data_IF_809688317737
#
_entry.id   IF_809688317737
#
_cell.length_a   1.000
_cell.length_b   1.000
_cell.length_c   1.000
_cell.angle_alpha   90.00
_cell.angle_beta   90.00
_cell.angle_gamma   90.00
#
_symmetry.space_group_name_H-M   'P 1'
#
loop_
_entity.id
_entity.type
_entity.pdbx_description
1 polymer ?
#
# COMPACT_ATOMS: atom_id res chain seq x y z
N UNK A 1 5.48 6.11 -10.80
CA UNK A 1 5.38 5.17 -9.20
C UNK A 1 6.54 4.23 -9.24
N UNK A 2 6.99 4.01 -7.82
CA UNK A 2 8.27 3.47 -8.00
C UNK A 2 7.97 2.70 -6.63
N UNK A 3 8.50 1.45 -6.49
CA UNK A 3 8.38 0.86 -4.93
C UNK A 3 10.07 0.09 -5.00
N UNK A 4 10.92 0.46 -3.67
CA UNK A 4 12.52 0.19 -3.54
C UNK A 4 13.28 0.76 -4.32
N UNK A 5 12.64 2.11 -5.16
CA UNK A 5 13.55 2.68 -6.05
C UNK A 5 13.39 2.26 -7.79
N UNK A 6 12.33 0.68 -8.15
CA UNK A 6 12.21 0.01 -9.29
C UNK A 6 11.32 0.67 -9.79
N UNK A 7 10.92 1.16 -11.02
CA UNK A 7 9.67 1.73 -11.60
C UNK A 7 8.73 0.61 -11.95
N UNK A 8 7.25 0.74 -11.58
CA UNK A 8 6.30 -0.13 -12.31
C UNK A 8 5.88 -0.19 -13.45
N UNK A 9 5.62 -0.96 -14.15
CA UNK A 9 5.26 -0.96 -15.69
C UNK A 9 4.06 -0.85 -15.47
N UNK A 10 3.50 0.28 -14.82
CA UNK A 10 2.01 1.15 -14.84
C UNK A 10 2.01 2.22 -15.98
N UNK A 11 0.41 2.02 -16.54
CA UNK A 11 0.45 3.44 -17.57
C UNK A 11 0.09 4.23 -16.90
N UNK A 12 0.66 5.41 -16.93
CA UNK A 12 0.59 6.73 -16.27
C UNK A 12 -0.91 7.13 -16.35
N UNK A 13 -1.58 7.29 -17.18
CA UNK A 13 -3.12 7.70 -17.60
C UNK A 13 -3.84 6.68 -16.98
N UNK A 14 -3.89 5.82 -16.22
CA UNK A 14 -4.88 5.24 -15.23
C UNK A 14 -4.95 6.26 -13.73
N UNK A 15 -3.97 6.84 -13.94
CA UNK A 15 -4.22 7.95 -12.65
C UNK A 15 -4.82 9.31 -13.17
N UNK A 16 -4.68 9.64 -14.69
CA UNK A 16 -5.42 10.62 -14.77
C UNK A 16 -6.79 10.63 -15.14
N UNK A 17 -7.55 9.53 -15.18
CA UNK A 17 -8.86 9.50 -15.11
C UNK A 17 -9.92 10.13 -14.46
N UNK A 18 -11.03 10.42 -14.88
CA UNK A 18 -12.05 11.21 -14.52
C UNK A 18 -12.20 12.42 -13.13
N UNK A 19 -11.23 12.39 -11.72
CA UNK A 19 -10.98 12.92 -11.01
C UNK A 19 -9.27 13.21 -11.03
N UNK A 20 -8.51 12.72 -11.80
CA UNK A 20 -7.17 12.32 -11.49
C UNK A 20 -6.52 11.68 -10.40
N UNK A 21 -5.55 12.43 -9.20
CA UNK A 21 -5.40 11.75 -8.41
C UNK A 21 -5.59 12.90 -7.37
N UNK A 22 -6.18 12.40 -6.24
CA UNK A 22 -6.76 13.60 -4.81
C UNK A 22 -5.88 13.18 -3.72
N UNK A 23 -5.83 14.46 -3.15
CA UNK A 23 -5.75 14.53 -1.31
C UNK A 23 -7.07 14.48 -0.69
N UNK A 24 -7.01 13.64 -0.23
CA UNK A 24 -8.24 13.55 0.93
C UNK A 24 -7.78 13.29 2.03
N UNK A 25 -8.56 13.79 3.09
CA UNK A 25 -8.39 13.90 4.74
C UNK A 25 -9.18 12.66 5.48
N UNK A 26 -10.51 12.62 4.43
CA UNK A 26 -11.71 11.99 4.75
C UNK A 26 -11.50 10.45 4.69
N UNK A 27 -10.21 10.18 4.47
CA UNK A 27 -10.33 8.40 4.01
C UNK A 27 -8.80 7.89 4.38
N UNK A 28 -9.16 7.08 5.21
CA UNK A 28 -8.08 6.47 5.84
C UNK A 28 -7.22 5.81 4.95
N UNK A 29 -7.56 5.42 3.74
CA UNK A 29 -6.66 4.70 2.92
C UNK A 29 -6.93 5.32 1.78
N UNK A 30 -5.49 5.17 0.81
CA UNK A 30 -5.17 5.54 -0.43
C UNK A 30 -6.23 4.30 -1.08
N UNK A 31 -6.95 4.63 -2.23
CA UNK A 31 -7.23 4.37 -2.88
C UNK A 31 -6.68 4.14 -4.67
N UNK A 32 -5.93 3.22 -5.51
CA UNK A 32 -5.39 2.99 -6.34
C UNK A 32 -6.66 2.60 -7.83
N UNK A 33 -6.82 2.43 -8.92
CA UNK A 33 -6.68 2.20 -10.11
C UNK A 33 -6.81 0.64 -9.88
N UNK A 34 -7.36 -0.37 -10.04
CA UNK A 34 -7.15 -1.69 -9.82
C UNK A 34 -6.07 -2.00 -10.96
N UNK A 35 -6.03 -1.97 -11.61
CA UNK A 35 -4.38 -2.16 -12.39
C UNK A 35 -3.44 -1.84 -11.70
N UNK A 36 -3.33 -0.48 -11.05
CA UNK A 36 -2.33 0.16 -10.63
C UNK A 36 -2.22 -0.45 -9.09
N UNK A 37 -3.22 -1.01 -8.40
CA UNK A 37 -3.21 -1.55 -7.20
C UNK A 37 -2.52 -2.98 -7.33
N UNK A 38 -2.81 -3.63 -8.42
CA UNK A 38 -2.28 -5.30 -8.76
C UNK A 38 -0.68 -4.91 -8.52
N UNK A 39 -0.09 -4.09 -9.63
CA UNK A 39 1.32 -3.94 -9.94
C UNK A 39 2.21 -3.53 -8.58
N UNK A 40 1.30 -2.27 -7.62
CA UNK A 40 2.19 -2.23 -6.82
C UNK A 40 2.06 -3.43 -5.83
N UNK A 41 0.82 -3.64 -5.28
CA UNK A 41 1.04 -4.86 -4.20
C UNK A 41 1.72 -5.88 -4.69
N UNK A 42 1.80 -6.63 -5.75
CA UNK A 42 2.95 -7.70 -6.15
C UNK A 42 4.73 -6.76 -6.00
N UNK A 43 4.46 -6.06 -6.37
CA UNK A 43 5.90 -5.44 -6.21
C UNK A 43 6.34 -5.15 -4.88
N UNK A 44 5.40 -4.85 -4.06
CA UNK A 44 6.05 -4.72 -1.99
C UNK A 44 6.14 -6.33 -2.50
N UNK A 45 5.42 -7.33 -2.15
CA UNK A 45 4.85 -8.84 -2.07
C UNK A 45 6.70 -9.24 -2.12
N UNK A 46 7.06 -8.90 -3.63
CA UNK A 46 8.39 -9.46 -4.05
C UNK A 46 9.31 -8.72 -3.46
N UNK A 47 9.50 -7.64 -2.76
CA UNK A 47 10.67 -6.60 -2.09
C UNK A 47 10.31 -7.64 -0.92
N UNK A 48 9.23 -8.04 -0.19
CA UNK A 48 9.14 -8.90 0.89
C UNK A 48 9.50 -10.39 1.41
N UNK A 49 10.32 -10.69 -0.02
CA UNK A 49 11.08 -12.12 -0.09
C UNK A 49 11.81 -12.58 1.04
N UNK A 50 11.10 -13.71 1.82
CA UNK A 50 11.95 -13.53 2.81
C UNK A 50 11.30 -13.41 4.15
N UNK A 51 10.27 -12.64 4.30
CA UNK A 51 8.93 -12.19 5.61
C UNK A 51 8.05 -13.86 5.31
N UNK A 52 7.70 -13.91 6.51
CA UNK A 52 6.47 -15.13 6.49
C UNK A 52 5.01 -14.42 6.29
N UNK A 53 4.75 -14.83 5.40
CA UNK A 53 3.47 -14.25 5.13
C UNK A 53 2.31 -14.92 5.77
N UNK A 54 1.20 -14.48 6.81
CA UNK A 54 0.36 -14.79 7.43
C UNK A 54 -0.29 -14.54 7.42
N UNK A 55 -1.85 -15.34 7.74
CA UNK A 55 -3.29 -15.17 7.68
C UNK A 55 -3.95 -14.02 8.38
N UNK A 56 -4.66 -13.75 7.60
CA UNK A 56 -5.66 -12.32 8.47
C UNK A 56 -5.94 -12.57 9.51
N UNK A 57 -6.13 -12.58 11.06
CA UNK A 57 -6.64 -12.42 12.35
C UNK A 57 -8.26 -12.87 11.88
N UNK A 58 -9.26 -11.87 11.01
CA UNK A 58 -9.94 -12.09 10.84
C UNK A 58 -10.61 -12.15 9.47
N UNK A 59 -11.04 -13.97 9.40
CA UNK A 59 -11.36 -14.33 8.57
C UNK A 59 -12.21 -13.73 7.21
N UNK A 60 -12.72 -12.73 8.07
CA UNK A 60 -13.99 -12.15 6.93
C UNK A 60 -13.26 -11.04 6.24
N UNK A 61 -11.99 -10.71 6.18
CA UNK A 61 -11.29 -10.17 5.60
C UNK A 61 -9.98 -10.80 4.77
N UNK A 62 -9.82 -10.77 3.34
CA UNK A 62 -8.94 -11.12 2.66
C UNK A 62 -7.74 -10.41 2.28
N UNK A 63 -7.13 -9.77 3.15
CA UNK A 63 -6.04 -8.81 3.31
C UNK A 63 -4.83 -9.35 3.13
N UNK A 64 -3.86 -8.92 2.41
CA UNK A 64 -2.46 -9.93 2.88
C UNK A 64 -1.71 -9.34 4.24
N UNK A 65 -1.38 -10.02 5.09
CA UNK A 65 -0.60 -9.92 6.63
C UNK A 65 0.81 -10.48 6.09
N UNK A 66 2.02 -9.91 6.71
CA UNK A 66 3.18 -10.95 7.16
C UNK A 66 3.97 -10.32 8.40
N UNK A 67 4.25 -11.20 9.06
CA UNK A 67 4.95 -11.05 10.42
C UNK A 67 6.53 -11.02 10.25
N UNK A 68 7.11 -9.88 10.64
CA UNK A 68 8.65 -9.50 10.56
C UNK A 68 8.67 -8.33 11.16
N UNK A 69 10.22 -7.68 11.17
CA UNK A 69 10.10 -6.63 11.69
C UNK A 69 10.34 -5.22 10.46
N UNK A 70 9.81 -4.02 11.40
CA UNK A 70 9.06 -3.19 10.13
C UNK A 70 10.84 -2.62 9.27
N UNK A 71 11.29 -2.65 9.58
CA UNK A 71 13.28 -2.11 9.63
C UNK A 71 13.25 -2.73 7.75
N UNK A 72 12.18 -4.27 7.58
CA UNK A 72 12.52 -4.91 6.16
C UNK A 72 11.44 -4.34 5.10
N UNK A 73 10.18 -3.27 5.54
CA UNK A 73 9.54 -2.87 4.89
C UNK A 73 9.52 -2.19 3.39
N UNK A 74 9.34 -1.74 2.26
CA UNK A 74 9.76 -1.23 0.96
C UNK A 74 9.12 0.26 1.12
N UNK A 75 10.07 0.98 0.61
CA UNK A 75 9.09 2.65 0.67
C UNK A 75 8.95 2.49 -0.84
N UNK A 76 7.81 3.28 -1.00
CA UNK A 76 7.24 3.80 -2.56
C UNK A 76 7.03 5.53 -2.39
N UNK A 77 7.44 5.60 -4.28
CA UNK A 77 7.34 6.79 -4.54
C UNK A 77 6.56 7.26 -5.35
N UNK A 78 5.17 8.19 -5.07
CA UNK A 78 4.64 8.31 -6.80
C UNK A 78 5.10 9.79 -7.01
N UNK A 79 4.68 9.73 -7.96
CA UNK A 79 5.35 11.05 -8.95
C UNK A 79 4.04 12.12 -9.59
N UNK A 80 3.88 12.94 -9.30
CA UNK A 80 2.94 13.99 -9.36
C UNK A 80 3.64 14.96 -10.18
N UNK A 81 2.54 15.65 -11.57
CA UNK A 81 2.66 16.44 -12.41
C UNK A 81 3.25 17.63 -11.74
N UNK A 82 4.46 18.44 -12.01
CA UNK A 82 4.89 19.96 -11.61
C UNK A 82 6.30 19.76 -10.80
N UNK A 83 6.68 17.91 -11.07
CA UNK A 83 8.41 17.55 -10.57
C UNK A 83 7.71 17.56 -8.96
N UNK A 84 6.35 17.01 -8.26
CA UNK A 84 6.21 17.06 -6.58
C UNK A 84 6.38 15.54 -6.38
N UNK A 85 7.35 15.03 -5.30
CA UNK A 85 7.14 13.32 -5.29
C UNK A 85 6.38 13.43 -3.95
N UNK A 86 5.71 12.33 -3.56
CA UNK A 86 5.19 12.03 -2.27
C UNK A 86 6.24 10.90 -2.34
N UNK A 87 6.76 10.22 -1.02
CA UNK A 87 7.44 9.43 -0.21
C UNK A 87 6.67 8.77 0.65
N UNK A 88 5.97 7.46 0.30
CA UNK A 88 5.16 6.66 0.66
C UNK A 88 6.28 5.49 1.93
N UNK A 89 6.14 5.87 3.00
CA UNK A 89 6.94 4.50 4.47
C UNK A 89 5.97 3.76 4.54
N UNK A 90 6.83 2.44 5.42
CA UNK A 90 5.44 1.55 5.68
C UNK A 90 4.72 1.57 6.47
N UNK A 91 4.73 2.68 7.36
CA UNK A 91 3.83 3.00 8.44
C UNK A 91 2.82 3.90 7.55
N UNK A 92 2.58 4.15 6.73
CA UNK A 92 1.47 4.94 5.87
C UNK A 92 0.90 4.17 4.76
N UNK A 93 1.02 3.18 4.23
CA UNK A 93 0.35 1.97 3.60
C UNK A 93 0.48 0.75 4.04
N UNK A 94 0.78 0.29 5.29
CA UNK A 94 0.38 -1.18 5.96
C UNK A 94 0.06 -0.48 7.41
N UNK A 95 -1.13 -1.45 8.07
CA UNK A 95 -1.53 -1.38 8.82
C UNK A 95 -0.93 -2.68 9.98
N UNK A 96 -0.33 -2.05 11.28
CA UNK A 96 -0.69 -2.88 12.49
C UNK A 96 -1.58 -3.97 12.84
N UNK A 97 -1.91 -5.10 12.01
CA UNK A 97 -2.72 -5.84 12.64
C UNK A 97 -2.27 -6.04 14.47
N UNK A 98 -3.25 -5.79 14.92
CA UNK A 98 -3.41 -5.63 16.82
C UNK A 98 -3.56 -7.15 16.39
N UNK A 99 -2.65 -7.50 17.47
CA UNK A 99 -2.89 -9.10 18.23
C UNK A 99 -3.28 -9.08 19.04
N UNK A 100 -4.74 -9.03 18.55
CA UNK A 100 -5.65 -10.00 19.39
C UNK A 100 -5.61 -9.09 20.95
N UNK A 101 -6.17 -8.22 21.10
CA UNK A 101 -7.04 -7.53 22.13
C UNK A 101 -8.49 -7.50 21.21
N UNK A 102 -9.67 -8.35 22.26
CA UNK A 102 -10.80 -7.86 21.46
C UNK A 102 -11.58 -6.78 21.64
N UNK A 103 -10.82 -5.39 20.92
CA UNK A 103 -11.88 -4.15 21.23
C UNK A 103 -12.46 -3.78 19.77
N UNK A 104 -13.80 -3.72 20.41
CA UNK A 104 -14.74 -3.50 19.45
C UNK A 104 -14.85 -2.63 17.96
N UNK A 105 -16.05 -3.03 16.99
CA UNK A 105 -15.39 -1.85 15.65
C UNK A 105 -16.13 -0.38 16.53
N UNK A 106 -15.25 0.46 16.33
CA UNK A 106 -15.90 1.78 15.92
C UNK A 106 -16.65 2.13 15.25
N UNK A 107 -17.67 2.50 15.54
CA UNK A 107 -18.92 2.71 14.10
C UNK A 107 -18.71 3.51 12.93
#
# INVERSE_FOLDING_TARGET
MHVAGKKLPIDPSLFDQKHGTLVDGGTTYAYFPEAAFVEFKQAIINELQGIEQIPDPDPLYNDICFSGPESILPTYISEWKGSYNSLGRPYQYLMNGLTGTKDHPIS
#
